data_IF_631640764894
#
_entry.id   IF_631640764894
#
_cell.length_a   1.000
_cell.length_b   1.000
_cell.length_c   1.000
_cell.angle_alpha   90.00
_cell.angle_beta   90.00
_cell.angle_gamma   90.00
#
_symmetry.space_group_name_H-M   'P 1'
#
loop_
_entity.id
_entity.type
_entity.pdbx_description
1 polymer ?
#
# COMPACT_ATOMS: atom_id res chain seq x y z
N UNK A 1 -17.81 4.70 7.13
CA UNK A 1 -17.48 5.75 7.23
C UNK A 1 -15.94 5.68 5.92
N UNK A 2 -15.19 4.87 5.67
CA UNK A 2 -14.11 4.81 4.72
C UNK A 2 -14.80 3.92 3.97
N UNK A 3 -15.58 2.88 3.93
CA UNK A 3 -16.31 2.50 2.74
C UNK A 3 -17.30 3.65 2.08
N UNK A 4 -17.99 4.76 2.80
CA UNK A 4 -18.55 5.50 2.37
C UNK A 4 -18.02 6.84 1.69
N UNK A 5 -16.72 6.90 2.02
CA UNK A 5 -15.73 8.55 1.40
C UNK A 5 -15.09 7.22 -0.40
N UNK A 6 -14.89 6.30 -0.13
CA UNK A 6 -14.62 5.50 -1.19
C UNK A 6 -15.46 5.32 -2.23
N UNK A 7 -16.78 5.05 -2.13
CA UNK A 7 -18.05 5.44 -2.63
C UNK A 7 -18.26 6.88 -3.29
N UNK A 8 -17.18 7.79 -2.69
CA UNK A 8 -17.83 8.76 -3.09
C UNK A 8 -19.31 9.58 -2.22
N UNK A 9 -19.55 9.38 -1.23
CA UNK A 9 -20.56 9.55 -0.95
C UNK A 9 -20.49 10.39 0.56
N UNK A 10 -19.21 10.99 0.97
CA UNK A 10 -18.78 11.91 1.94
C UNK A 10 -17.84 12.26 1.32
N UNK A 11 -17.68 13.81 1.38
CA UNK A 11 -16.08 14.41 1.21
C UNK A 11 -15.49 14.62 2.69
N UNK A 12 -14.15 14.39 2.69
CA UNK A 12 -13.56 14.37 3.91
C UNK A 12 -12.20 15.16 3.46
N UNK A 13 -11.84 15.62 4.31
CA UNK A 13 -10.24 16.38 4.27
C UNK A 13 -9.47 15.00 4.29
N UNK A 14 -8.25 15.24 3.26
CA UNK A 14 -7.46 14.09 2.47
C UNK A 14 -6.30 13.58 3.94
N UNK A 15 -6.36 14.25 4.97
CA UNK A 15 -5.35 14.32 6.53
C UNK A 15 -6.10 13.32 6.95
N UNK A 16 -7.65 13.76 7.40
CA UNK A 16 -8.69 12.82 8.09
C UNK A 16 -8.61 11.31 7.44
N UNK A 17 -9.09 11.27 5.70
CA UNK A 17 -9.00 9.97 5.25
C UNK A 17 -7.60 9.21 5.78
N UNK A 18 -6.71 9.59 5.69
CA UNK A 18 -5.33 8.69 5.96
C UNK A 18 -5.31 8.36 7.02
N UNK A 19 -5.76 9.44 8.26
CA UNK A 19 -5.58 8.91 9.42
C UNK A 19 -6.38 8.09 9.99
N UNK A 20 -8.05 8.14 9.22
CA UNK A 20 -8.54 6.63 9.14
C UNK A 20 -8.01 5.81 8.76
N UNK A 21 -7.55 5.50 7.66
CA UNK A 21 -6.78 3.96 7.45
C UNK A 21 -5.77 3.82 8.22
N UNK A 22 -4.98 4.47 8.54
CA UNK A 22 -4.18 4.64 9.54
C UNK A 22 -4.95 3.71 10.78
N UNK A 23 -6.09 4.35 11.59
CA UNK A 23 -6.57 3.67 12.65
C UNK A 23 -7.30 2.36 12.95
N UNK A 24 -7.53 2.12 11.19
CA UNK A 24 -7.83 0.62 10.96
C UNK A 24 -7.32 -0.18 10.91
N UNK A 25 -6.11 0.12 10.47
CA UNK A 25 -4.70 -1.24 11.00
C UNK A 25 -4.14 -1.42 11.79
N UNK A 26 -4.25 -0.18 13.20
CA UNK A 26 -4.42 -0.48 14.40
C UNK A 26 -4.95 -0.93 15.10
N UNK A 27 -6.14 -0.99 15.08
CA UNK A 27 -7.45 -1.74 15.38
C UNK A 27 -7.08 -3.40 15.31
N UNK A 28 -6.40 -3.58 13.96
CA UNK A 28 -6.10 -5.12 13.80
C UNK A 28 -4.70 -5.78 14.20
N UNK A 29 -3.79 -4.36 14.48
CA UNK A 29 -2.57 -5.02 15.15
C UNK A 29 -2.30 -6.04 16.11
N UNK A 30 -2.98 -5.65 16.76
CA UNK A 30 -2.78 -6.63 18.25
C UNK A 30 -3.35 -8.03 17.96
N UNK A 31 -4.24 -8.08 16.77
CA UNK A 31 -4.80 -9.39 16.09
C UNK A 31 -4.07 -10.20 15.06
N UNK A 32 -2.75 -9.55 14.72
CA UNK A 32 -2.62 -9.83 13.88
C UNK A 32 -0.74 -9.92 14.36
N UNK A 33 -0.65 -9.47 15.52
CA UNK A 33 0.97 -9.78 16.17
C UNK A 33 0.17 -11.19 17.20
N UNK A 34 -0.98 -11.48 17.69
CA UNK A 34 -1.18 -12.60 18.46
C UNK A 34 -1.22 -13.61 17.71
N UNK A 35 -1.87 -13.67 15.81
CA UNK A 35 -1.38 -14.73 15.52
C UNK A 35 -0.12 -15.77 15.03
N UNK A 36 0.54 -13.94 14.83
CA UNK A 36 1.88 -14.39 14.28
C UNK A 36 2.50 -15.11 15.25
N UNK A 37 2.34 -15.20 16.70
CA UNK A 37 3.16 -15.56 17.76
C UNK A 37 2.44 -17.15 17.86
N UNK A 38 0.91 -17.20 17.48
CA UNK A 38 0.81 -18.24 17.25
C UNK A 38 1.64 -19.69 15.99
N UNK A 39 2.53 -19.10 15.17
CA UNK A 39 2.63 -19.52 14.14
C UNK A 39 2.30 -19.76 13.38
N UNK A 40 0.97 -19.16 13.41
CA UNK A 40 0.26 -18.37 12.04
C UNK A 40 0.88 -17.80 10.98
N UNK A 41 0.64 -17.84 9.15
CA UNK A 41 0.86 -16.82 8.44
C UNK A 41 -0.70 -16.07 8.42
N UNK A 42 -0.29 -14.89 8.23
CA UNK A 42 -1.43 -13.71 8.06
C UNK A 42 -1.22 -12.92 6.70
N UNK A 43 -1.94 -13.68 5.94
CA UNK A 43 -2.09 -12.88 4.51
C UNK A 43 -2.87 -11.50 4.62
N UNK A 44 -2.16 -9.94 4.02
CA UNK A 44 -3.46 -9.11 4.31
C UNK A 44 -3.23 -8.60 2.86
N UNK A 45 -4.29 -8.66 2.45
CA UNK A 45 -4.91 -7.74 1.11
C UNK A 45 -4.93 -5.83 1.39
N UNK A 46 -3.35 -5.20 0.92
CA UNK A 46 -3.11 -4.10 1.34
C UNK A 46 -2.67 -4.13 2.97
N UNK A 47 -1.97 -3.15 3.21
CA UNK A 47 -1.44 -3.23 4.47
C UNK A 47 -0.90 -1.20 3.89
N UNK A 48 0.08 -0.75 5.30
CA UNK A 48 0.27 1.02 5.84
C UNK A 48 0.87 1.59 4.08
N UNK A 49 1.66 0.71 3.21
CA UNK A 49 2.13 1.28 1.84
C UNK A 49 1.12 1.23 1.15
N UNK A 50 -0.16 0.93 0.94
CA UNK A 50 -0.91 1.46 0.51
C UNK A 50 -1.72 2.47 0.71
N UNK A 51 -2.16 2.58 2.55
CA UNK A 51 -2.26 4.22 2.96
C UNK A 51 -1.28 5.69 2.25
N UNK A 52 -0.14 5.48 2.16
CA UNK A 52 0.90 6.33 2.13
C UNK A 52 1.17 6.00 0.42
N UNK A 53 1.22 5.46 -0.13
CA UNK A 53 1.34 5.22 -1.88
C UNK A 53 -0.06 6.39 -2.46
N UNK A 54 -1.27 6.32 -1.99
CA UNK A 54 -2.37 7.17 -2.06
C UNK A 54 -2.46 8.22 -1.50
N UNK A 55 -1.98 8.61 -0.69
CA UNK A 55 -2.27 9.95 0.18
C UNK A 55 -0.83 11.06 -0.35
N UNK A 56 0.32 10.30 -0.58
CA UNK A 56 1.28 10.91 -1.07
C UNK A 56 1.16 11.37 -2.90
N UNK A 57 0.39 10.38 -3.96
CA UNK A 57 -0.30 10.90 -4.79
C UNK A 57 -1.01 11.67 -5.27
N UNK A 58 -1.65 11.84 -4.23
CA UNK A 58 -2.60 12.93 -4.39
C UNK A 58 -2.04 14.46 -4.40
N UNK A 59 -1.08 14.84 -3.62
CA UNK A 59 -0.09 15.79 -3.71
C UNK A 59 1.01 15.82 -4.76
N UNK A 60 1.18 15.00 -5.57
CA UNK A 60 2.41 14.92 -6.85
C UNK A 60 1.55 15.31 -7.65
N UNK A 61 2.34 16.48 -8.66
CA UNK A 61 1.55 16.80 -10.01
C UNK A 61 1.79 15.54 -10.79
N UNK A 62 0.54 16.13 -11.80
CA UNK A 62 -0.01 15.23 -12.78
C UNK A 62 0.71 15.60 -13.82
N UNK A 63 1.41 14.50 -15.10
CA UNK A 63 2.11 14.84 -15.96
C UNK A 63 1.15 16.06 -17.06
N UNK A 64 0.28 15.78 -16.83
CA UNK A 64 -0.44 17.37 -17.36
C UNK A 64 -0.41 18.89 -17.33
N UNK A 65 0.25 18.68 -15.48
CA UNK A 65 -0.20 19.66 -14.87
C UNK A 65 1.69 20.00 -14.13
N UNK A 66 2.31 20.57 -14.77
CA UNK A 66 3.76 21.45 -14.45
C UNK A 66 3.90 21.85 -13.21
N UNK A 67 2.63 22.35 -12.31
CA UNK A 67 2.27 22.73 -11.16
C UNK A 67 1.66 22.18 -10.38
N UNK A 68 1.96 22.19 -9.44
CA UNK A 68 1.54 21.10 -8.02
C UNK A 68 -0.28 21.45 -8.39
N UNK A 69 -0.72 20.31 -7.77
CA UNK A 69 -2.13 20.46 -7.74
C UNK A 69 -2.81 21.41 -6.54
N UNK A 70 -3.55 22.38 -7.00
CA UNK A 70 -3.98 23.18 -6.09
C UNK A 70 -4.47 22.76 -4.76
N UNK A 71 -4.01 23.04 -3.97
CA UNK A 71 -4.50 22.43 -2.73
C UNK A 71 -5.94 22.17 -2.42
N UNK A 72 -6.44 21.16 -2.19
CA UNK A 72 -7.33 20.83 -1.51
C UNK A 72 -8.02 21.68 -0.58
N UNK A 73 -7.18 22.06 0.37
CA UNK A 73 -7.48 22.84 1.75
C UNK A 73 -6.11 23.88 1.90
N UNK A 74 -6.26 24.94 2.28
CA UNK A 74 -5.19 25.75 3.17
C UNK A 74 -4.48 24.98 3.79
N UNK A 75 -4.43 23.66 4.01
CA UNK A 75 -3.36 22.70 4.71
C UNK A 75 -1.70 22.49 4.17
N UNK A 76 -1.03 21.98 4.61
CA UNK A 76 0.09 21.69 4.18
C UNK A 76 -0.05 20.30 2.97
N UNK A 77 0.83 19.92 2.22
CA UNK A 77 0.45 18.72 1.43
C UNK A 77 1.04 17.19 2.17
N UNK A 78 0.44 16.40 2.10
CA UNK A 78 0.95 15.26 2.78
C UNK A 78 1.91 14.35 2.26
N UNK A 79 3.20 14.86 2.96
CA UNK A 79 4.48 14.55 2.65
C UNK A 79 4.74 12.83 3.08
N UNK A 80 6.21 12.11 2.44
CA UNK A 80 6.29 10.90 2.92
C UNK A 80 6.11 10.32 3.81
N UNK A 81 7.12 11.22 4.73
CA UNK A 81 7.33 11.25 6.59
C UNK A 81 6.12 11.55 6.96
N UNK A 82 5.32 12.25 6.84
CA UNK A 82 3.87 12.62 7.25
C UNK A 82 2.99 11.19 7.28
N UNK A 83 3.17 10.64 6.42
CA UNK A 83 2.41 9.82 6.12
C UNK A 83 3.05 8.51 6.47
N UNK A 84 4.12 7.94 6.39
CA UNK A 84 5.11 6.76 7.60
C UNK A 84 4.15 7.04 9.30
N UNK A 85 4.26 8.51 9.42
CA UNK A 85 4.44 8.13 10.72
C UNK A 85 3.24 7.84 11.87
N UNK A 86 1.80 8.06 11.08
CA UNK A 86 0.85 7.16 11.86
C UNK A 86 0.85 5.78 11.85
N UNK A 87 1.47 4.78 10.77
CA UNK A 87 0.94 3.78 10.83
C UNK A 87 3.07 2.96 11.47
N UNK A 88 3.67 3.76 12.23
CA UNK A 88 4.93 3.61 12.42
C UNK A 88 5.21 3.01 14.38
N UNK A 89 5.57 1.64 13.91
CA UNK A 89 5.56 0.67 14.89
C UNK A 89 4.36 0.04 14.67
N UNK A 90 3.76 -0.55 13.72
CA UNK A 90 3.14 -1.54 13.02
C UNK A 90 3.86 -2.84 12.64
N UNK A 91 3.47 -4.18 13.19
CA UNK A 91 3.87 -4.90 12.92
C UNK A 91 4.42 -5.29 11.33
N UNK A 92 5.87 -5.04 11.19
CA UNK A 92 6.29 -5.37 10.10
C UNK A 92 6.13 -6.55 8.96
N UNK A 93 5.56 -6.08 8.07
CA UNK A 93 5.76 -7.61 6.81
C UNK A 93 7.12 -8.27 6.12
N UNK A 94 7.14 -9.47 6.73
CA UNK A 94 8.39 -10.23 6.42
C UNK A 94 8.39 -10.29 4.82
N UNK A 95 7.57 -10.14 3.49
CA UNK A 95 7.44 -10.25 2.47
C UNK A 95 5.85 -9.57 1.89
N UNK A 96 6.56 -8.25 1.28
CA UNK A 96 5.46 -7.59 0.57
C UNK A 96 5.24 -8.34 -1.06
N UNK A 97 4.40 -7.99 -1.22
CA UNK A 97 4.23 -8.55 -3.09
C UNK A 97 3.53 -7.46 -3.79
N UNK A 98 4.09 -7.05 -4.53
CA UNK A 98 3.67 -5.57 -5.20
C UNK A 98 3.02 -6.20 -6.43
N UNK A 99 2.00 -6.35 -6.74
CA UNK A 99 1.21 -6.60 -8.10
C UNK A 99 1.12 -5.88 -9.18
N UNK A 100 1.77 -5.36 -10.31
CA UNK A 100 1.94 -4.57 -10.91
C UNK A 100 1.46 -4.35 -12.42
N UNK A 101 0.79 -3.60 -12.42
CA UNK A 101 -0.15 -4.08 -13.90
C UNK A 101 -0.73 -2.94 -14.43
N UNK A 102 -0.11 -2.73 -15.69
CA UNK A 102 -0.45 -1.20 -16.25
C UNK A 102 -1.90 -0.89 -16.66
N UNK A 103 -2.33 0.32 -16.65
CA UNK A 103 -3.30 0.54 -16.82
C UNK A 103 -4.48 0.17 -17.82
N UNK A 104 -3.83 0.24 -18.83
CA UNK A 104 -4.24 -0.76 -20.13
C UNK A 104 -4.91 -1.70 -20.35
N UNK A 105 -3.96 -2.74 -19.20
CA UNK A 105 -4.83 -4.12 -18.39
C UNK A 105 -5.89 -3.98 -17.63
N UNK A 106 -5.58 -3.33 -16.61
CA UNK A 106 -6.49 -2.94 -15.67
C UNK A 106 -7.67 -2.39 -16.06
N UNK A 107 -8.01 -1.73 -17.30
CA UNK A 107 -8.91 -1.49 -17.96
C UNK A 107 -10.07 -2.26 -18.79
N UNK A 108 -9.39 -3.76 -18.71
CA UNK A 108 -9.96 -4.70 -19.07
C UNK A 108 -10.44 -5.85 -18.29
N UNK A 109 -10.16 -5.75 -17.14
CA UNK A 109 -10.97 -6.03 -15.95
C UNK A 109 -11.97 -5.17 -15.20
N UNK A 110 -13.38 -5.81 -15.43
CA UNK A 110 -14.53 -4.75 -15.60
C UNK A 110 -14.49 -4.28 -14.18
N UNK A 111 -14.92 -2.92 -13.89
CA UNK A 111 -14.98 -2.36 -12.80
C UNK A 111 -14.10 -1.23 -12.08
N UNK A 112 -13.33 -0.99 -13.78
CA UNK A 112 -11.98 0.39 -13.45
C UNK A 112 -13.03 1.12 -13.87
N UNK A 113 -12.97 2.65 -12.94
CA UNK A 113 -13.45 3.90 -13.05
C UNK A 113 -14.58 4.21 -12.13
N UNK A 114 -14.69 3.40 -11.13
CA UNK A 114 -16.37 2.78 -10.41
C UNK A 114 -15.62 3.56 -9.08
N UNK A 115 -14.82 3.45 -8.84
CA UNK A 115 -14.26 4.21 -7.51
C UNK A 115 -13.62 5.78 -7.21
N UNK A 116 -13.37 5.95 -6.59
CA UNK A 116 -12.76 7.67 -6.39
C UNK A 116 -11.50 7.27 -7.00
N UNK A 117 -10.47 6.45 -6.87
CA UNK A 117 -9.03 6.69 -7.15
C UNK A 117 -9.13 5.89 -8.88
N UNK A 118 -9.71 5.41 -9.38
CA UNK A 118 -9.84 4.98 -10.61
C UNK A 118 -9.55 5.88 -11.85
N UNK A 119 -8.76 7.02 -11.52
CA UNK A 119 -7.98 7.68 -12.64
C UNK A 119 -7.07 7.11 -12.84
N UNK A 120 -6.57 7.54 -14.48
CA UNK A 120 -5.02 7.08 -15.29
C UNK A 120 -4.08 7.87 -14.47
N UNK A 121 -4.34 8.91 -14.41
CA UNK A 121 -3.39 9.77 -13.93
C UNK A 121 -2.80 9.70 -12.20
N UNK A 122 -4.02 9.48 -11.19
CA UNK A 122 -3.72 8.86 -10.13
C UNK A 122 -3.30 7.67 -9.74
N UNK A 123 -3.78 6.60 -10.86
CA UNK A 123 -2.90 5.24 -10.83
C UNK A 123 -1.17 5.29 -11.23
N UNK A 124 -0.90 5.94 -12.27
CA UNK A 124 0.32 6.42 -12.56
C UNK A 124 1.29 6.98 -11.52
N UNK A 125 0.78 8.00 -10.28
CA UNK A 125 1.57 8.58 -9.40
C UNK A 125 1.62 7.52 -8.59
N UNK A 126 0.37 6.96 -8.27
CA UNK A 126 0.52 5.92 -6.93
C UNK A 126 1.25 4.37 -7.47
N UNK A 127 1.46 4.31 -8.48
CA UNK A 127 2.70 3.41 -9.15
C UNK A 127 4.01 3.71 -8.89
N UNK A 128 4.06 5.21 -9.34
CA UNK A 128 5.74 5.92 -8.79
C UNK A 128 6.12 5.61 -7.47
N UNK A 129 4.80 5.84 -6.95
CA UNK A 129 5.24 6.12 -5.57
C UNK A 129 5.51 4.62 -4.73
N UNK A 130 4.83 3.75 -5.19
CA UNK A 130 4.99 2.52 -4.94
C UNK A 130 6.60 1.65 -5.46
N UNK A 131 7.23 2.51 -6.52
CA UNK A 131 8.46 1.89 -7.09
C UNK A 131 9.37 2.69 -6.35
N UNK A 132 9.26 3.68 -5.50
CA UNK A 132 10.09 4.70 -4.60
C UNK A 132 10.28 3.82 -3.49
N UNK A 133 9.09 3.43 -2.62
CA UNK A 133 8.68 2.69 -1.44
C UNK A 133 9.58 1.17 -1.56
N UNK A 134 9.55 0.24 -2.79
CA UNK A 134 9.88 -0.53 -2.94
C UNK A 134 11.63 -0.53 -3.12
N UNK A 135 12.12 0.63 -3.55
CA UNK A 135 13.31 0.79 -4.33
C UNK A 135 14.19 0.96 -2.77
N UNK A 136 13.74 1.14 -1.99
CA UNK A 136 13.79 2.15 -0.61
C UNK A 136 13.93 1.03 0.29
N UNK A 137 12.95 0.12 0.63
CA UNK A 137 12.89 -1.49 1.04
C UNK A 137 13.94 -2.32 0.94
N UNK A 138 14.06 -2.48 -0.61
CA UNK A 138 15.41 -3.22 -1.12
C UNK A 138 16.73 -3.20 -1.17
N UNK A 139 16.98 -1.61 -0.64
CA UNK A 139 18.05 -0.69 -0.44
C UNK A 139 18.55 -0.42 0.88
N UNK A 140 17.89 -0.37 1.61
CA UNK A 140 18.03 0.06 3.26
C UNK A 140 18.95 -1.42 3.75
N UNK A 141 19.00 -2.59 3.26
CA UNK A 141 19.08 -3.76 3.54
C UNK A 141 19.23 -4.22 4.86
N UNK A 142 18.62 -3.57 5.79
CA UNK A 142 17.85 -3.48 7.04
C UNK A 142 17.22 -4.78 7.54
N UNK A 143 16.94 -5.78 8.07
CA UNK A 143 16.25 -7.22 8.05
C UNK A 143 14.54 -7.07 8.86
N UNK A 144 14.95 -5.79 9.24
CA UNK A 144 13.47 -5.67 10.02
C UNK A 144 12.78 -4.89 8.91
N UNK A 145 13.00 -4.47 7.76
CA UNK A 145 12.21 -3.49 6.58
C UNK A 145 11.37 -4.70 5.72
N UNK A 146 11.32 -6.24 6.26
CA UNK A 146 10.94 -6.85 4.86
C UNK A 146 11.75 -6.87 3.63
N UNK A 147 11.00 -8.04 2.72
CA UNK A 147 11.79 -8.31 1.19
C UNK A 147 10.55 -8.02 0.07
N UNK A 148 10.66 -7.02 -0.27
CA UNK A 148 9.77 -6.12 -1.54
C UNK A 148 9.92 -6.94 -2.70
N UNK A 149 8.69 -7.21 -3.28
CA UNK A 149 8.88 -8.27 -4.98
C UNK A 149 7.88 -7.54 -5.72
N UNK A 150 8.06 -7.26 -6.74
CA UNK A 150 7.21 -6.76 -7.75
C UNK A 150 7.13 -8.11 -8.50
N UNK A 151 5.51 -8.40 -8.33
CA UNK A 151 5.13 -9.25 -9.61
C UNK A 151 4.23 -9.19 -10.70
N UNK A 152 4.41 -9.07 -12.20
CA UNK A 152 4.08 -8.83 -13.22
C UNK A 152 2.35 -9.54 -13.08
N UNK A 153 1.30 -8.85 -12.85
CA UNK A 153 0.16 -9.13 -12.99
C UNK A 153 -0.79 -8.87 -14.29
N UNK A 154 0.09 -8.16 -15.10
CA UNK A 154 -0.59 -8.24 -16.59
C UNK A 154 -0.31 -10.07 -17.29
N UNK A 155 0.20 -10.88 -16.44
CA UNK A 155 -0.04 -12.14 -17.11
C UNK A 155 -1.18 -12.55 -16.71
N UNK A 156 -1.79 -14.33 -17.10
CA UNK A 156 -3.00 -14.37 -16.62
C UNK A 156 -2.81 -15.17 -15.41
N UNK A 157 -3.90 -15.64 -14.76
CA UNK A 157 -4.55 -15.50 -13.45
C UNK A 157 -3.43 -16.83 -13.11
N UNK A 158 -3.19 -18.12 -13.76
CA UNK A 158 -2.51 -19.03 -13.17
C UNK A 158 -0.95 -18.80 -13.17
N UNK A 159 -0.53 -18.01 -14.12
CA UNK A 159 0.95 -17.39 -14.09
C UNK A 159 1.14 -16.68 -12.73
N UNK A 160 0.20 -15.98 -12.68
CA UNK A 160 0.59 -14.89 -11.11
C UNK A 160 0.17 -15.87 -10.23
N UNK A 161 -0.31 -16.87 -9.97
CA UNK A 161 -0.69 -17.39 -8.69
C UNK A 161 0.36 -17.91 -8.44
N UNK A 162 1.01 -19.13 -9.72
CA UNK A 162 2.46 -19.34 -9.58
C UNK A 162 3.51 -18.67 -8.95
N UNK A 163 3.63 -17.67 -9.44
CA UNK A 163 4.89 -16.47 -8.91
C UNK A 163 4.52 -16.12 -7.85
N UNK A 164 3.40 -16.26 -7.37
CA UNK A 164 3.45 -15.80 -5.94
C UNK A 164 3.38 -16.24 -4.84
N UNK A 165 3.27 -17.63 -4.99
CA UNK A 165 3.17 -19.03 -4.40
C UNK A 165 4.60 -19.16 -4.17
N UNK A 166 5.44 -19.09 -5.26
CA UNK A 166 7.06 -19.35 -5.27
C UNK A 166 7.70 -17.94 -3.98
N UNK A 167 7.09 -17.23 -3.89
CA UNK A 167 7.37 -16.37 -2.68
C UNK A 167 6.54 -16.62 -1.67
N UNK A 168 5.31 -17.09 -1.18
CA UNK A 168 4.59 -17.20 -0.41
C UNK A 168 5.13 -18.82 0.42
N UNK A 169 5.35 -19.60 -0.15
CA UNK A 169 5.32 -21.03 0.22
C UNK A 169 6.86 -21.02 1.07
N UNK A 170 8.06 -20.66 1.10
CA UNK A 170 8.91 -20.97 2.12
C UNK A 170 8.57 -20.06 3.83
N UNK A 171 7.39 -19.25 3.48
CA UNK A 171 7.05 -18.63 5.25
C UNK A 171 5.78 -19.40 5.47
N UNK A 172 5.05 -21.03 4.91
CA UNK A 172 4.48 -21.57 5.64
C UNK A 172 4.46 -22.52 6.99
N UNK A 173 5.77 -22.84 6.94
CA UNK A 173 6.57 -23.54 8.12
C UNK A 173 6.30 -22.18 9.68
N UNK A 174 6.27 -20.90 8.70
CA UNK A 174 6.87 -20.10 10.03
C UNK A 174 7.54 -19.47 9.93
N UNK A 175 8.43 -18.78 10.60
CA UNK A 175 9.90 -18.08 10.88
C UNK A 175 10.06 -17.58 12.53
N UNK A 176 11.92 -18.22 12.71
CA UNK A 176 11.74 -18.12 14.22
C UNK A 176 12.64 -16.76 14.35
N UNK A 177 11.95 -16.11 13.71
CA UNK A 177 12.65 -14.01 13.75
C UNK A 177 11.61 -13.48 14.57
N UNK A 178 11.78 -12.85 15.52
CA UNK A 178 10.84 -11.88 16.16
C UNK A 178 9.93 -11.42 15.21
N UNK A 179 8.62 -10.67 15.03
CA UNK A 179 7.90 -9.25 14.41
C UNK A 179 8.88 -8.51 14.24
N UNK A 180 9.25 -7.80 13.40
CA UNK A 180 9.63 -6.58 13.01
C UNK A 180 8.61 -5.17 13.02
N UNK A 181 9.20 -4.09 13.49
CA UNK A 181 7.99 -3.18 13.12
C UNK A 181 8.56 -1.71 12.22
N UNK A 182 7.69 -1.41 11.86
CA UNK A 182 7.92 -0.55 10.37
C UNK A 182 8.31 0.68 10.90
N UNK A 183 9.60 1.18 10.44
CA UNK A 183 9.92 2.48 9.91
C UNK A 183 10.30 2.94 12.15
N UNK A 184 10.52 1.86 12.77
CA UNK A 184 11.39 2.53 14.63
C UNK A 184 12.53 2.31 14.85
#
# INVERSE_FOLDING_TARGET
MIDSYLRSQSDLDDHVVHLLFSANRWELASTILAYLNQGKLVLCDRYAFSGIAFSVAKNLPSELQTTAPTPSSDLPPITLPWARAPDASLPSPDLTLFLDVSPEVARTRGGYGEERYEKEDMQKRVRRVFGEIGREINGTGAVDDGKWIVVDAGKDLSTVTEEMWRHIAPFLDGLDLPVGRLWS
#
